data_IF_920042421819
#
_entry.id   IF_920042421819
#
_cell.length_a   1.000
_cell.length_b   1.000
_cell.length_c   1.000
_cell.angle_alpha   90.00
_cell.angle_beta   90.00
_cell.angle_gamma   90.00
#
_symmetry.space_group_name_H-M   'P 1'
#
loop_
_entity.id
_entity.type
_entity.pdbx_description
1 polymer ?
#
# COMPACT_ATOMS: atom_id res chain seq x y z
N UNK A 1 -1.88 1.74 22.45
CA UNK A 1 -1.01 2.49 22.27
C UNK A 1 -2.50 3.04 21.29
N UNK A 2 -2.27 4.91 20.72
CA UNK A 2 -3.63 5.10 20.31
C UNK A 2 -2.26 5.25 19.07
N UNK A 3 -3.46 5.33 17.85
CA UNK A 3 -3.84 5.95 16.25
C UNK A 3 -2.43 6.62 15.75
N UNK A 4 -2.51 7.78 16.51
CA UNK A 4 -1.57 9.32 16.50
C UNK A 4 0.00 8.83 16.43
N UNK A 5 0.69 8.25 17.56
CA UNK A 5 1.29 7.74 18.05
C UNK A 5 1.98 6.42 17.45
N UNK A 6 1.26 5.72 16.66
CA UNK A 6 1.58 4.34 16.12
C UNK A 6 2.25 5.01 14.42
N UNK A 7 1.41 5.88 13.66
CA UNK A 7 1.63 7.23 12.59
C UNK A 7 3.11 7.70 12.60
N UNK A 8 3.25 8.26 13.93
CA UNK A 8 4.63 8.65 14.03
C UNK A 8 5.47 7.51 14.19
N UNK A 9 5.67 6.70 15.18
CA UNK A 9 6.39 5.69 15.31
C UNK A 9 6.82 5.07 13.87
N UNK A 10 5.56 4.74 13.12
CA UNK A 10 5.90 4.22 12.07
C UNK A 10 6.80 5.43 11.24
N UNK A 11 6.69 6.65 11.39
CA UNK A 11 7.35 7.62 10.25
C UNK A 11 8.62 7.40 10.40
N UNK A 12 9.13 7.80 11.82
CA UNK A 12 10.46 7.17 12.57
C UNK A 12 10.90 5.77 11.65
N UNK A 13 10.25 4.81 11.45
CA UNK A 13 10.93 3.43 11.33
C UNK A 13 10.78 3.68 9.74
N UNK A 14 9.86 4.63 9.26
CA UNK A 14 10.23 4.78 7.22
C UNK A 14 11.44 5.40 7.35
N UNK A 15 11.67 6.31 8.07
CA UNK A 15 12.90 7.06 7.90
C UNK A 15 14.25 6.36 8.33
N UNK A 16 14.32 5.46 9.54
CA UNK A 16 15.48 4.70 9.77
C UNK A 16 15.28 3.53 8.59
N UNK A 17 14.87 2.52 7.86
CA UNK A 17 14.49 2.29 6.88
C UNK A 17 15.24 2.55 5.39
N UNK A 18 14.77 4.28 5.28
CA UNK A 18 15.04 4.35 3.76
C UNK A 18 16.79 4.97 4.03
N UNK A 19 17.45 5.03 5.35
CA UNK A 19 18.94 5.91 5.45
C UNK A 19 19.28 4.07 5.77
N UNK A 20 19.17 3.16 5.39
CA UNK A 20 19.34 1.69 5.76
C UNK A 20 19.59 0.93 7.05
N UNK A 21 19.15 1.73 7.69
CA UNK A 21 18.82 1.44 9.58
C UNK A 21 17.89 0.17 9.36
N UNK A 22 17.76 -0.62 8.81
CA UNK A 22 16.79 -1.65 8.76
C UNK A 22 16.48 -2.81 10.57
N UNK A 23 17.88 -2.63 10.93
CA UNK A 23 17.36 -3.60 12.24
C UNK A 23 16.93 -2.26 13.34
N UNK A 24 17.42 -1.52 12.89
CA UNK A 24 16.45 0.11 13.86
C UNK A 24 15.08 0.31 13.52
N UNK A 25 14.65 0.06 12.27
CA UNK A 25 13.49 0.14 11.74
C UNK A 25 12.67 -0.99 12.42
N UNK A 26 13.20 -2.27 12.61
CA UNK A 26 12.35 -3.51 12.37
C UNK A 26 12.01 -3.09 14.18
N UNK A 27 13.46 -2.97 15.34
CA UNK A 27 13.34 -2.88 16.27
C UNK A 27 12.09 -2.00 17.00
N UNK A 28 12.10 -0.57 16.46
CA UNK A 28 10.66 0.10 16.45
C UNK A 28 9.39 -0.51 16.27
N UNK A 29 9.17 -1.06 15.51
CA UNK A 29 7.76 -1.71 15.12
C UNK A 29 7.36 -2.90 15.71
N UNK A 30 8.77 -3.74 15.97
CA UNK A 30 8.15 -4.77 16.59
C UNK A 30 7.21 -5.10 18.11
N UNK A 31 7.95 -4.50 18.52
CA UNK A 31 6.98 -4.23 20.20
C UNK A 31 5.11 -3.85 20.02
N UNK A 32 4.84 -3.57 19.02
CA UNK A 32 3.35 -3.27 18.60
C UNK A 32 2.72 -3.87 17.61
N UNK A 33 3.53 -4.76 17.15
CA UNK A 33 2.70 -5.38 16.13
C UNK A 33 1.49 -6.05 15.64
N UNK A 34 1.53 -6.50 17.39
CA UNK A 34 0.25 -7.37 17.37
C UNK A 34 -1.09 -6.38 18.06
N UNK A 35 -0.79 -5.00 18.54
CA UNK A 35 -2.00 -3.98 19.25
C UNK A 35 -1.66 -3.09 17.87
N UNK A 36 -1.37 -3.25 16.87
CA UNK A 36 -1.17 -1.60 16.23
C UNK A 36 -1.11 -2.16 14.81
N UNK A 37 -2.36 -2.00 13.83
CA UNK A 37 -2.42 -1.99 12.65
C UNK A 37 -1.38 -1.19 11.66
N UNK A 38 -0.74 -0.03 12.06
CA UNK A 38 0.47 0.92 11.50
C UNK A 38 1.42 -0.21 11.39
N UNK A 39 1.86 -0.40 12.82
CA UNK A 39 3.36 -1.33 13.09
C UNK A 39 2.51 -2.99 12.95
N UNK A 40 2.25 -3.61 12.54
CA UNK A 40 2.06 -4.82 12.04
C UNK A 40 2.39 -4.66 10.56
N UNK A 41 1.70 -3.42 9.77
CA UNK A 41 1.89 -3.25 8.32
C UNK A 41 2.58 -2.85 7.71
N UNK A 42 4.04 -2.19 8.53
CA UNK A 42 5.03 -1.36 8.48
C UNK A 42 6.43 -2.46 8.65
N UNK A 43 5.82 -3.40 9.31
CA UNK A 43 6.92 -4.52 10.11
C UNK A 43 6.52 -5.68 8.83
N UNK A 44 5.91 -5.78 8.61
CA UNK A 44 5.46 -6.76 7.34
C UNK A 44 5.94 -6.22 6.15
N UNK A 45 5.91 -5.23 5.74
CA UNK A 45 6.12 -4.09 4.58
C UNK A 45 7.83 -4.59 4.56
N UNK A 46 8.78 -3.84 5.35
CA UNK A 46 9.97 -4.45 5.40
C UNK A 46 10.64 -5.50 5.23
N UNK A 47 10.07 -6.51 5.91
CA UNK A 47 10.51 -8.36 5.82
C UNK A 47 10.13 -8.54 4.13
N UNK A 48 8.74 -8.16 3.43
CA UNK A 48 8.31 -8.13 2.21
C UNK A 48 9.43 -7.85 1.43
N UNK A 49 9.93 -6.69 1.89
CA UNK A 49 10.53 -5.72 0.96
C UNK A 49 12.06 -6.93 0.68
N UNK A 50 12.57 -6.97 2.08
CA UNK A 50 13.70 -7.60 2.01
C UNK A 50 13.64 -9.20 1.24
N UNK A 51 12.50 -9.79 1.58
CA UNK A 51 12.33 -11.38 1.13
C UNK A 51 12.35 -10.94 -0.46
N UNK A 52 11.69 -9.86 -1.30
CA UNK A 52 11.74 -9.61 -2.58
C UNK A 52 13.16 -9.17 -3.18
N UNK A 53 14.08 -8.60 -2.61
CA UNK A 53 15.27 -8.35 -2.64
C UNK A 53 16.28 -8.73 -2.98
N UNK A 54 16.18 -10.11 -1.99
CA UNK A 54 16.80 -11.33 -1.18
C UNK A 54 16.41 -12.72 -2.35
N UNK A 55 15.62 -12.81 -2.48
CA UNK A 55 14.63 -14.22 -2.96
C UNK A 55 15.03 -15.16 -2.02
N UNK A 56 15.67 -15.12 -1.41
CA UNK A 56 15.92 -16.53 0.08
C UNK A 56 14.37 -17.00 0.28
N UNK A 57 14.37 -18.32 0.15
CA UNK A 57 13.06 -18.94 0.90
C UNK A 57 12.46 -18.62 2.12
N UNK A 58 14.05 -18.21 2.89
CA UNK A 58 13.66 -17.90 4.28
C UNK A 58 12.69 -16.84 4.91
N UNK A 59 13.69 -16.01 4.02
CA UNK A 59 13.18 -14.53 4.23
C UNK A 59 11.80 -14.43 3.46
N UNK A 60 11.30 -15.09 2.97
CA UNK A 60 10.22 -14.89 1.75
C UNK A 60 8.94 -16.10 3.11
N UNK A 61 9.49 -16.86 3.50
CA UNK A 61 8.66 -17.23 4.51
C UNK A 61 8.35 -16.27 5.81
N UNK A 62 9.40 -16.27 6.08
CA UNK A 62 9.64 -15.15 7.35
C UNK A 62 8.39 -13.75 7.23
N UNK A 63 8.68 -13.02 6.02
CA UNK A 63 7.75 -12.30 5.22
C UNK A 63 6.32 -12.49 5.61
N UNK A 64 5.91 -14.00 4.64
CA UNK A 64 4.68 -14.40 4.57
C UNK A 64 4.22 -14.50 5.87
N UNK A 65 5.02 -15.27 6.92
CA UNK A 65 4.50 -15.51 8.04
C UNK A 65 3.94 -14.05 8.84
N UNK A 66 4.96 -12.81 8.95
CA UNK A 66 5.03 -11.63 9.32
C UNK A 66 3.33 -11.06 8.74
N UNK A 67 3.29 -11.21 7.40
CA UNK A 67 2.26 -10.67 6.84
C UNK A 67 0.75 -11.26 7.36
N UNK A 68 0.91 -12.42 7.66
CA UNK A 68 -0.48 -13.37 8.00
C UNK A 68 -0.60 -13.15 9.32
N UNK A 69 0.41 -12.62 10.40
CA UNK A 69 0.22 -12.04 11.88
C UNK A 69 -0.14 -10.81 11.42
N UNK A 70 0.31 -9.70 10.83
CA UNK A 70 -0.49 -8.54 10.13
C UNK A 70 -1.99 -8.16 10.00
N UNK A 71 -1.60 -9.30 8.97
CA UNK A 71 -3.73 -9.27 8.36
C UNK A 71 -4.45 -10.15 9.41
N UNK A 72 -3.79 -10.54 10.68
CA UNK A 72 -4.78 -10.86 11.84
C UNK A 72 -4.88 -9.67 12.52
N UNK A 73 -3.93 -9.03 12.90
CA UNK A 73 -4.05 -7.75 13.89
C UNK A 73 -4.80 -6.60 13.23
N UNK A 74 -5.08 -6.61 12.07
CA UNK A 74 -5.83 -5.92 10.74
C UNK A 74 -7.60 -6.29 11.09
N UNK A 75 -7.63 -7.66 11.12
CA UNK A 75 -9.28 -8.14 11.35
C UNK A 75 -9.73 -8.29 12.38
N UNK A 76 -8.51 -7.91 13.33
CA UNK A 76 -9.04 -7.83 15.36
C UNK A 76 -9.43 -6.20 15.51
N UNK A 77 -9.17 -5.55 14.04
CA UNK A 77 -8.96 -4.06 14.70
C UNK A 77 -10.05 -3.09 13.56
N UNK A 78 -10.67 -3.75 12.77
CA UNK A 78 -11.34 -3.55 11.64
C UNK A 78 -12.76 -3.51 12.35
N UNK A 79 -14.01 -2.54 11.68
CA UNK A 79 -15.11 -2.98 12.14
C UNK A 79 -15.97 -4.36 11.48
N UNK A 80 -16.02 -5.21 12.74
CA UNK A 80 -16.93 -6.05 12.44
C UNK A 80 -17.62 -5.98 11.26
N UNK A 81 -17.57 -6.02 10.03
CA UNK A 81 -18.47 -6.45 9.12
C UNK A 81 -20.24 -6.64 9.83
N UNK A 82 -21.30 -5.56 9.33
CA UNK A 82 -22.52 -6.04 10.10
C UNK A 82 -22.72 -7.51 10.03
N UNK A 83 -22.93 -8.32 10.80
CA UNK A 83 -23.77 -9.37 10.81
C UNK A 83 -25.44 -9.64 10.39
N UNK A 84 -25.48 -10.36 9.26
CA UNK A 84 -27.07 -10.41 8.81
C UNK A 84 -27.90 -9.77 9.85
N UNK A 85 -27.58 -10.40 11.48
CA UNK A 85 -28.71 -9.95 12.07
C UNK A 85 -28.79 -8.00 13.04
N UNK A 86 -27.60 -7.88 12.53
CA UNK A 86 -27.27 -6.13 12.75
C UNK A 86 -27.96 -5.47 11.43
N UNK A 87 -28.15 -6.29 10.24
CA UNK A 87 -28.98 -5.69 9.18
C UNK A 87 -30.08 -5.93 9.44
N UNK A 88 -31.04 -6.98 9.94
CA UNK A 88 -31.89 -7.08 10.54
C UNK A 88 -32.70 -5.88 11.68
N UNK A 89 -31.57 -5.74 12.42
CA UNK A 89 -31.69 -4.77 13.63
C UNK A 89 -31.86 -3.36 13.13
N UNK A 90 -31.06 -2.94 11.85
CA UNK A 90 -30.95 -1.43 10.99
C UNK A 90 -32.08 -1.57 10.42
N UNK A 91 -32.92 -2.40 9.76
CA UNK A 91 -34.06 -2.10 9.26
C UNK A 91 -35.84 -2.14 10.02
N UNK A 92 -35.17 -2.70 11.26
CA UNK A 92 -36.14 -2.55 12.33
C UNK A 92 -36.32 -1.53 13.18
N UNK A 93 -35.37 -0.99 13.54
CA UNK A 93 -34.91 0.19 14.03
C UNK A 93 -34.77 1.63 13.98
N UNK A 94 -34.08 1.61 12.40
CA UNK A 94 -33.50 3.14 11.60
C UNK A 94 -32.36 3.85 12.38
N UNK A 95 -31.83 3.13 13.18
CA UNK A 95 -30.12 3.58 13.62
C UNK A 95 -29.56 3.74 12.36
N UNK A 96 -29.27 5.56 12.69
CA UNK A 96 -27.90 6.24 11.52
C UNK A 96 -26.87 5.17 11.72
N UNK A 97 -26.19 4.42 10.40
CA UNK A 97 -25.27 3.24 10.27
C UNK A 97 -24.10 4.30 11.10
N UNK A 98 -23.49 3.84 12.14
CA UNK A 98 -22.54 4.06 13.09
C UNK A 98 -21.42 4.46 12.07
N UNK A 99 -20.68 5.70 12.45
CA UNK A 99 -19.83 6.06 11.60
C UNK A 99 -18.11 5.41 11.70
N UNK A 100 -17.27 5.55 10.89
CA UNK A 100 -16.14 4.56 10.97
C UNK A 100 -15.10 4.78 12.13
N UNK A 101 -14.71 4.70 12.86
CA UNK A 101 -13.46 5.47 13.26
C UNK A 101 -12.42 5.24 12.76
N UNK A 102 -11.46 6.29 12.89
CA UNK A 102 -10.50 6.31 12.10
C UNK A 102 -9.48 5.08 12.54
N UNK A 103 -9.53 5.26 13.06
CA UNK A 103 -8.79 3.31 13.42
C UNK A 103 -8.97 2.33 12.79
N UNK A 104 -10.70 2.07 12.63
CA UNK A 104 -10.97 1.12 11.65
C UNK A 104 -10.79 1.24 10.26
N UNK A 105 -10.97 3.09 9.93
CA UNK A 105 -10.48 3.00 8.77
C UNK A 105 -9.00 2.83 8.65
N UNK A 106 -7.99 3.08 9.04
CA UNK A 106 -6.49 2.46 8.98
C UNK A 106 -6.44 0.90 8.93
N UNK A 107 -7.51 0.40 9.69
CA UNK A 107 -7.23 -1.01 9.97
C UNK A 107 -7.85 -1.55 8.21
N UNK A 108 -8.55 -1.57 7.69
CA UNK A 108 -9.36 -1.78 6.16
C UNK A 108 -8.29 -0.91 5.44
N UNK A 109 -7.41 0.09 5.61
CA UNK A 109 -6.40 0.53 4.50
C UNK A 109 -5.03 -0.77 4.47
N UNK A 110 -4.58 -0.55 5.56
CA UNK A 110 -3.87 -1.41 6.32
C UNK A 110 -4.04 -3.50 5.76
N UNK A 111 -5.55 -3.82 6.37
CA UNK A 111 -5.64 -5.21 5.84
C UNK A 111 -5.59 -5.29 4.09
N UNK A 112 -6.07 -3.83 3.30
CA UNK A 112 -6.02 -3.73 2.06
C UNK A 112 -4.55 -4.16 1.47
N UNK A 113 -3.56 -3.13 1.90
CA UNK A 113 -1.80 -3.35 1.47
C UNK A 113 -1.45 -4.47 1.79
N UNK A 114 -1.55 -5.38 3.50
CA UNK A 114 -0.94 -6.86 3.19
C UNK A 114 -1.73 -7.15 2.61
N UNK A 115 -2.80 -7.79 2.28
CA UNK A 115 -3.25 -8.68 1.06
C UNK A 115 -2.76 -8.15 -0.21
N UNK A 116 -2.07 -7.46 -0.74
CA UNK A 116 -1.67 -6.83 -1.76
C UNK A 116 -0.19 -7.07 -1.22
N UNK A 117 0.67 -6.93 -0.73
CA UNK A 117 1.97 -7.78 -0.06
C UNK A 117 1.99 -8.96 -0.10
N UNK A 118 1.14 -9.83 0.47
CA UNK A 118 0.91 -11.46 0.45
C UNK A 118 0.67 -11.78 -1.24
N UNK A 119 -0.71 -11.42 -2.03
CA UNK A 119 -0.42 -11.89 -3.38
C UNK A 119 0.57 -11.78 -4.41
N UNK A 120 1.43 -10.31 -3.89
CA UNK A 120 2.77 -10.16 -4.83
C UNK A 120 3.60 -11.20 -4.00
N UNK A 121 3.98 -11.37 -3.37
CA UNK A 121 5.06 -12.70 -2.44
C UNK A 121 4.54 -14.45 -2.76
N UNK A 122 3.62 -14.35 -3.36
CA UNK A 122 2.79 -15.95 -3.71
C UNK A 122 2.54 -15.90 -4.94
N UNK A 123 3.06 -14.98 -5.86
CA UNK A 123 3.42 -14.83 -7.42
C UNK A 123 5.10 -15.76 -7.43
N UNK A 124 5.61 -14.83 -6.75
CA UNK A 124 7.40 -15.25 -6.56
C UNK A 124 7.27 -16.64 -6.02
N UNK A 125 6.45 -17.00 -5.01
CA UNK A 125 6.95 -18.15 -4.01
C UNK A 125 6.21 -19.47 -4.52
N UNK A 126 5.04 -19.33 -4.92
CA UNK A 126 4.06 -20.89 -5.25
C UNK A 126 4.10 -20.29 -6.78
N UNK A 127 4.64 -21.20 -7.61
CA UNK A 127 4.25 -21.21 -9.26
C UNK A 127 3.01 -22.44 -9.72
N UNK A 128 2.36 -22.57 -8.24
CA UNK A 128 1.32 -23.89 -8.37
C UNK A 128 0.28 -22.91 -8.88
N UNK A 129 -0.70 -23.24 -10.14
CA UNK A 129 -2.10 -23.02 -10.24
C UNK A 129 -3.21 -22.44 -9.20
N UNK A 130 -3.19 -23.49 -8.29
CA UNK A 130 -3.74 -23.23 -6.80
C UNK A 130 -3.49 -21.72 -5.89
N UNK A 131 -2.30 -21.74 -6.31
CA UNK A 131 -1.19 -20.38 -5.59
C UNK A 131 -1.98 -19.06 -6.49
N UNK A 132 -1.51 -19.43 -7.66
CA UNK A 132 -1.81 -18.16 -8.90
C UNK A 132 -3.35 -17.73 -8.15
N UNK A 133 -4.87 -18.47 -8.47
CA UNK A 133 -5.65 -18.49 -7.90
C UNK A 133 -6.31 -17.82 -6.14
N UNK A 134 -5.62 -18.01 -5.52
CA UNK A 134 -5.58 -18.18 -3.88
C UNK A 134 -4.55 -16.30 -4.04
N UNK A 135 -3.52 -16.01 -4.75
CA UNK A 135 -3.32 -14.63 -5.34
C UNK A 135 -4.21 -13.61 -5.94
N UNK A 136 -4.70 -14.12 -7.17
CA UNK A 136 -5.57 -13.23 -7.39
C UNK A 136 -7.08 -13.13 -7.05
N UNK A 137 -7.50 -14.16 -5.42
CA UNK A 137 -8.54 -13.47 -4.99
C UNK A 137 -8.20 -13.05 -3.98
N UNK A 138 -6.92 -12.79 -3.63
CA UNK A 138 -6.28 -11.79 -2.40
C UNK A 138 -5.97 -9.93 -3.15
N UNK A 139 -5.63 -10.44 -4.39
CA UNK A 139 -5.79 -8.69 -4.66
C UNK A 139 -7.14 -8.26 -5.03
N UNK A 140 -8.23 -9.31 -5.49
CA UNK A 140 -9.76 -8.53 -5.57
C UNK A 140 -10.09 -8.28 -4.37
N UNK A 141 -9.71 -9.26 -3.01
CA UNK A 141 -10.40 -8.61 -2.30
C UNK A 141 -9.39 -6.84 -1.56
N UNK A 142 -8.19 -6.93 -1.53
CA UNK A 142 -7.40 -5.68 -1.71
C UNK A 142 -8.28 -4.60 -2.72
N UNK A 143 -8.37 -5.15 -3.72
CA UNK A 143 -8.69 -3.60 -5.09
C UNK A 143 -10.47 -3.29 -4.52
N UNK A 144 -10.99 -4.46 -3.73
CA UNK A 144 -12.44 -3.87 -3.72
C UNK A 144 -12.36 -2.98 -1.98
N UNK A 145 -11.63 -3.71 -1.48
CA UNK A 145 -11.38 -2.73 0.12
C UNK A 145 -10.66 -1.45 -0.30
N UNK A 146 -9.78 -1.12 -0.99
CA UNK A 146 -9.35 0.09 -1.47
C UNK A 146 -10.58 1.23 -1.58
N UNK A 147 -11.52 0.31 -2.96
CA UNK A 147 -12.60 1.32 -3.58
C UNK A 147 -13.65 1.38 -2.37
N UNK A 148 -13.67 0.22 -1.46
CA UNK A 148 -14.63 0.44 -0.01
C UNK A 148 -13.96 1.95 0.79
N UNK A 149 -12.67 1.81 1.00
CA UNK A 149 -11.81 3.22 1.39
C UNK A 149 -11.79 4.37 0.78
N UNK A 150 -12.03 4.13 -0.31
CA UNK A 150 -11.89 6.09 -1.14
C UNK A 150 -13.57 6.28 -1.04
N UNK A 151 -14.64 5.58 -0.76
CA UNK A 151 -15.84 6.06 -0.45
C UNK A 151 -15.59 6.95 1.00
N UNK A 152 -14.46 6.56 1.88
CA UNK A 152 -14.69 7.21 2.73
C UNK A 152 -13.29 8.87 2.84
N UNK A 153 -13.14 8.90 2.11
CA UNK A 153 -12.07 9.96 1.97
C UNK A 153 -12.89 11.38 2.17
N UNK A 154 -13.92 11.35 2.19
CA UNK A 154 -14.68 12.94 2.34
C UNK A 154 -15.43 12.65 3.96
N UNK A 155 -15.07 11.86 4.20
CA UNK A 155 -15.70 11.31 5.84
C UNK A 155 -15.07 11.89 6.76
N UNK A 156 -13.84 11.54 6.88
CA UNK A 156 -12.56 12.00 7.55
C UNK A 156 -12.50 13.75 8.37
N UNK A 157 -12.26 13.90 9.92
CA UNK A 157 -12.01 15.09 10.16
C UNK A 157 -10.25 15.42 9.67
N UNK A 158 -10.44 16.76 9.29
CA UNK A 158 -8.88 17.31 8.33
C UNK A 158 -7.72 17.58 9.40
N UNK A 159 -7.58 16.41 9.63
CA UNK A 159 -6.11 15.88 10.89
C UNK A 159 -5.13 14.99 10.21
N UNK A 160 -4.07 14.91 10.84
CA UNK A 160 -2.56 14.15 10.57
C UNK A 160 -3.11 12.94 10.18
N UNK A 161 -3.85 12.34 11.19
CA UNK A 161 -4.47 10.44 10.81
C UNK A 161 -4.75 10.66 9.28
N UNK A 162 -6.24 11.43 9.43
CA UNK A 162 -6.39 11.63 8.05
C UNK A 162 -6.22 11.77 6.59
N UNK A 163 -5.03 12.25 6.81
CA UNK A 163 -3.87 13.14 5.55
C UNK A 163 -3.05 11.31 5.12
N UNK A 164 -2.92 10.50 6.56
CA UNK A 164 -1.92 9.03 6.52
C UNK A 164 -3.34 8.64 6.30
N UNK A 165 -4.30 8.09 5.53
CA UNK A 165 -5.36 7.73 5.17
C UNK A 165 -5.80 7.88 3.75
N UNK A 166 -5.62 9.07 3.19
CA UNK A 166 -5.62 9.89 2.00
C UNK A 166 -4.85 9.26 1.33
N UNK A 167 -3.56 9.80 1.98
CA UNK A 167 -2.71 9.47 1.06
C UNK A 167 -2.40 7.62 0.91
N UNK A 168 -2.56 7.04 1.41
CA UNK A 168 -2.48 5.39 1.18
C UNK A 168 -3.95 4.91 0.10
N UNK A 169 -5.13 5.73 0.50
CA UNK A 169 -6.16 5.32 -0.46
C UNK A 169 -5.78 5.34 -1.97
N UNK A 170 -5.04 7.03 -1.96
CA UNK A 170 -4.49 7.07 -3.13
C UNK A 170 -3.48 6.09 -3.77
N UNK A 171 -2.26 5.99 -2.77
CA UNK A 171 -1.43 5.03 -3.49
C UNK A 171 -2.17 3.84 -4.03
N UNK A 172 -2.81 3.10 -3.04
CA UNK A 172 -3.74 2.00 -3.56
C UNK A 172 -4.04 2.37 -5.17
N UNK A 173 -5.60 2.71 -5.21
CA UNK A 173 -6.19 3.03 -5.73
C UNK A 173 -5.65 3.45 -7.23
N UNK A 174 -4.74 4.41 -7.16
CA UNK A 174 -3.59 5.02 -7.69
C UNK A 174 -3.10 3.91 -9.28
N UNK A 175 -2.36 2.90 -7.79
CA UNK A 175 -1.77 1.76 -8.50
C UNK A 175 -2.42 0.43 -8.87
N UNK A 176 -3.47 0.56 -8.43
CA UNK A 176 -4.44 -0.82 -9.20
C UNK A 176 -5.18 -0.60 -10.45
N UNK A 177 -5.64 0.78 -10.54
CA UNK A 177 -5.84 1.58 -11.70
C UNK A 177 -5.06 1.64 -13.29
N UNK A 178 -3.70 2.02 -12.79
CA UNK A 178 -2.20 2.53 -13.60
C UNK A 178 -1.95 0.87 -13.70
N UNK A 179 -1.85 -0.13 -13.23
CA UNK A 179 -1.29 -1.74 -13.31
C UNK A 179 -2.46 -1.88 -13.99
N UNK A 180 -3.39 -2.11 -13.93
CA UNK A 180 -4.36 -2.64 -14.71
C UNK A 180 -4.78 -2.29 -15.90
N UNK A 181 -4.48 -0.95 -16.28
CA UNK A 181 -4.47 -0.32 -17.80
C UNK A 181 -3.30 -0.87 -18.22
N UNK A 182 -2.19 -1.21 -17.57
CA UNK A 182 -1.06 -1.61 -18.68
C UNK A 182 -1.64 -3.43 -19.29
N UNK A 183 -2.67 -4.47 -19.18
CA UNK A 183 -3.00 -4.98 -19.45
C UNK A 183 -3.69 -5.05 -20.69
N UNK A 184 -3.25 -5.88 -22.08
CA UNK A 184 -3.65 -5.95 -23.14
C UNK A 184 -5.32 -5.82 -22.96
N UNK A 185 -6.16 -5.42 -23.66
CA UNK A 185 -7.61 -5.21 -23.80
C UNK A 185 -8.59 -6.48 -23.27
N UNK A 186 -8.15 -7.64 -23.60
CA UNK A 186 -8.00 -9.22 -24.08
C UNK A 186 -8.36 -9.31 -22.08
N UNK A 187 -7.12 -9.17 -21.51
CA UNK A 187 -7.03 -9.36 -20.20
C UNK A 187 -8.13 -9.08 -19.61
N UNK A 188 -7.62 -7.46 -19.70
CA UNK A 188 -8.79 -6.50 -18.90
C UNK A 188 -10.21 -6.84 -18.95
N UNK A 189 -10.56 -7.17 -20.09
CA UNK A 189 -12.16 -7.77 -20.17
C UNK A 189 -12.20 -8.59 -19.13
N UNK A 190 -11.35 -9.51 -18.94
CA UNK A 190 -11.62 -10.96 -18.36
C UNK A 190 -11.50 -10.57 -16.63
N UNK A 191 -10.29 -9.36 -16.59
CA UNK A 191 -10.61 -9.22 -14.90
C UNK A 191 -11.62 -7.82 -14.46
N UNK A 192 -11.99 -7.49 -15.69
CA UNK A 192 -13.59 -6.41 -15.99
C UNK A 192 -14.84 -7.93 -14.77
N UNK A 193 -14.52 -8.41 -15.65
CA UNK A 193 -15.77 -9.46 -15.35
C UNK A 193 -16.08 -9.84 -13.64
N UNK A 194 -14.51 -10.13 -13.38
CA UNK A 194 -14.21 -10.45 -11.86
C UNK A 194 -14.48 -9.05 -10.98
N UNK A 195 -14.69 -7.91 -11.49
CA UNK A 195 -14.60 -6.48 -10.84
C UNK A 195 -13.91 -5.80 -10.41
N UNK A 196 -12.96 -6.55 -11.58
CA UNK A 196 -11.37 -5.07 -11.38
C UNK A 196 -11.78 -4.29 -12.60
N UNK A 197 -11.17 -2.95 -12.35
CA UNK A 197 -11.17 -1.71 -13.72
C UNK A 197 -10.01 -0.92 -13.42
N UNK A 198 -9.54 -0.30 -14.60
CA UNK A 198 -7.94 0.30 -14.70
C UNK A 198 -8.62 1.16 -15.49
N UNK A 199 -8.41 2.13 -15.15
CA UNK A 199 -8.13 4.17 -15.88
C UNK A 199 -6.46 4.40 -15.58
N UNK A 200 -5.77 4.40 -16.66
CA UNK A 200 -4.58 5.01 -16.67
C UNK A 200 -4.27 6.60 -16.19
N UNK A 201 -5.52 7.16 -16.64
CA UNK A 201 -5.34 8.88 -15.83
C UNK A 201 -6.14 9.31 -14.71
N UNK A 202 -6.91 8.08 -14.31
CA UNK A 202 -7.73 8.38 -12.79
C UNK A 202 -6.14 7.39 -11.79
N UNK A 203 -5.20 6.24 -12.24
CA UNK A 203 -4.26 6.18 -11.89
C UNK A 203 -3.19 7.15 -11.31
N UNK A 204 -2.77 8.05 -12.68
CA UNK A 204 -2.01 8.34 -12.56
C UNK A 204 -2.28 9.48 -11.76
N UNK A 205 -3.50 10.31 -11.75
CA UNK A 205 -3.57 11.65 -11.04
C UNK A 205 -4.20 11.19 -9.21
N UNK A 206 -4.35 9.74 -8.96
CA UNK A 206 -4.23 9.27 -7.30
C UNK A 206 -2.87 9.30 -7.70
N UNK A 207 -2.36 8.61 -7.71
CA UNK A 207 -0.83 8.45 -7.38
C UNK A 207 -0.04 10.14 -7.21
N UNK A 208 -0.33 11.06 -7.99
CA UNK A 208 0.15 11.92 -8.10
C UNK A 208 -0.35 12.40 -6.46
N UNK A 209 -1.76 12.69 -6.39
CA UNK A 209 -2.23 13.53 -5.40
C UNK A 209 -1.75 12.41 -4.14
N UNK A 210 -1.37 11.30 -4.15
CA UNK A 210 -0.74 10.69 -2.73
C UNK A 210 0.51 10.59 -2.62
N UNK A 211 1.41 10.88 -3.63
CA UNK A 211 2.87 11.45 -3.59
C UNK A 211 2.63 12.93 -2.77
N UNK A 212 1.96 13.34 -3.66
CA UNK A 212 1.62 15.34 -2.63
C UNK A 212 1.70 15.10 -1.49
N UNK A 213 0.76 14.27 -1.02
CA UNK A 213 0.41 14.05 0.82
C UNK A 213 1.81 13.87 1.41
N UNK A 214 1.71 14.36 2.51
CA UNK A 214 2.62 14.07 3.80
C UNK A 214 2.16 12.86 4.54
N UNK A 215 2.11 11.35 3.72
CA UNK A 215 2.00 10.57 4.34
C UNK A 215 3.21 9.30 4.53
N UNK A 216 2.95 8.26 4.63
CA UNK A 216 3.83 6.81 5.35
C UNK A 216 4.14 6.67 3.32
N UNK A 217 3.03 6.96 3.11
CA UNK A 217 3.20 6.27 1.48
C UNK A 217 2.66 7.34 0.33
N UNK A 218 3.50 8.26 0.75
CA UNK A 218 3.49 9.04 -0.64
C UNK A 218 5.09 8.57 -1.31
N UNK A 219 5.84 7.94 -0.40
CA UNK A 219 6.97 7.56 -1.27
C UNK A 219 6.67 6.54 -2.04
N UNK A 220 5.60 5.48 -1.76
CA UNK A 220 5.37 4.12 -2.53
C UNK A 220 4.47 5.12 -3.81
N UNK A 221 3.72 5.99 -3.66
CA UNK A 221 3.25 6.86 -4.98
C UNK A 221 4.22 7.28 -5.71
N UNK A 222 5.40 7.75 -5.17
CA UNK A 222 6.50 8.68 -6.04
C UNK A 222 7.23 7.54 -6.98
N UNK A 223 7.34 6.08 -6.30
CA UNK A 223 8.13 5.33 -6.69
C UNK A 223 7.20 4.64 -7.67
N UNK A 224 5.71 4.20 -7.48
CA UNK A 224 5.14 3.76 -8.88
C UNK A 224 5.41 4.87 -9.70
N UNK A 225 5.61 6.12 -9.68
CA UNK A 225 4.98 7.06 -10.81
C UNK A 225 6.47 6.46 -11.69
N UNK A 226 7.80 6.67 -11.05
CA UNK A 226 9.07 6.66 -11.59
C UNK A 226 9.03 5.31 -12.10
N UNK A 227 8.47 4.37 -11.34
CA UNK A 227 8.72 3.48 -12.34
C UNK A 227 7.87 2.75 -13.56
N UNK A 228 6.58 4.12 -13.65
CA UNK A 228 5.30 4.15 -14.72
C UNK A 228 6.57 4.91 -16.11
N UNK A 229 7.11 5.90 -15.05
CA UNK A 229 7.73 7.25 -16.45
C UNK A 229 8.57 6.71 -16.94
N UNK A 230 9.57 6.11 -16.09
CA UNK A 230 11.04 5.47 -16.31
C UNK A 230 11.43 4.57 -17.34
N UNK A 231 10.39 3.27 -16.45
CA UNK A 231 11.17 1.55 -17.02
C UNK A 231 9.51 1.27 -17.83
N UNK A 232 8.32 1.33 -17.42
CA UNK A 232 7.04 0.74 -17.84
C UNK A 232 6.94 1.10 -19.36
N UNK A 233 7.25 2.63 -19.60
CA UNK A 233 6.42 3.24 -20.47
C UNK A 233 7.44 2.89 -22.01
N UNK A 234 8.58 2.85 -21.20
CA UNK A 234 9.53 2.43 -22.18
C UNK A 234 9.74 0.46 -22.56
N UNK A 235 9.63 0.33 -21.73
CA UNK A 235 9.57 -1.48 -22.05
C UNK A 235 8.39 -1.71 -22.88
N UNK A 236 7.66 -1.45 -22.75
CA UNK A 236 6.17 -1.32 -23.25
C UNK A 236 5.55 -0.97 -24.35
N UNK A 237 6.64 -0.17 -24.89
CA UNK A 237 6.80 0.68 -26.08
C UNK A 237 6.05 1.78 -26.27
N UNK A 238 5.04 2.26 -25.05
CA UNK A 238 3.97 2.95 -24.80
C UNK A 238 4.22 4.53 -24.88
N UNK A 239 5.43 5.23 -24.54
CA UNK A 239 5.73 6.40 -24.56
C UNK A 239 7.18 6.50 -24.22
N UNK A 240 7.47 7.77 -23.86
CA UNK A 240 9.02 8.24 -23.89
C UNK A 240 9.44 8.47 -22.61
N UNK A 241 10.90 8.25 -22.07
CA UNK A 241 10.61 8.26 -20.64
C UNK A 241 10.65 9.68 -20.43
N UNK A 242 9.89 10.52 -19.41
CA UNK A 242 9.45 11.08 -18.76
C UNK A 242 10.29 11.80 -17.55
N UNK A 243 11.34 12.65 -17.89
CA UNK A 243 12.34 12.46 -16.96
C UNK A 243 12.57 13.96 -16.20
N UNK A 244 11.33 15.13 -16.50
CA UNK A 244 11.10 15.61 -15.88
C UNK A 244 10.15 15.64 -14.84
N UNK A 245 9.15 14.91 -15.10
CA UNK A 245 8.47 14.35 -13.57
C UNK A 245 9.08 13.57 -12.84
N UNK A 246 10.28 12.79 -13.17
CA UNK A 246 10.65 12.22 -12.52
C UNK A 246 11.70 12.54 -11.22
N UNK A 247 12.53 13.78 -11.90
CA UNK A 247 12.97 14.89 -11.28
C UNK A 247 12.27 15.53 -10.69
N UNK A 248 10.98 15.95 -10.42
CA UNK A 248 10.00 16.48 -9.81
C UNK A 248 9.62 15.45 -8.71
N UNK A 249 9.49 14.38 -8.75
CA UNK A 249 8.89 13.95 -7.78
C UNK A 249 10.14 13.17 -6.92
N UNK A 250 11.81 13.04 -7.01
CA UNK A 250 12.84 13.14 -6.45
C UNK A 250 12.95 13.98 -5.41
N UNK A 251 12.69 15.09 -5.98
CA UNK A 251 13.53 16.46 -5.59
C UNK A 251 13.27 16.18 -3.63
N UNK A 252 11.93 16.28 -3.35
CA UNK A 252 11.70 16.30 -2.24
C UNK A 252 12.61 15.21 -1.15
N UNK A 253 12.24 14.08 -1.78
CA UNK A 253 13.21 13.19 -1.26
C UNK A 253 15.11 13.26 -1.32
N UNK A 254 15.70 14.25 -2.35
CA UNK A 254 17.20 14.54 -2.00
C UNK A 254 17.53 15.35 -1.03
N UNK A 255 16.60 16.38 -0.78
CA UNK A 255 16.55 17.06 0.14
C UNK A 255 16.37 16.67 1.91
N UNK A 256 15.48 15.69 2.04
CA UNK A 256 15.06 14.82 3.09
C UNK A 256 16.34 13.72 3.47
N UNK A 257 16.48 13.24 2.51
CA UNK A 257 17.69 12.20 2.81
C UNK A 257 19.53 12.23 1.60
N UNK A 258 19.64 13.27 2.56
CA UNK A 258 21.15 14.15 1.76
C UNK A 258 21.66 12.83 1.27
N UNK A 259 22.12 12.23 2.22
CA UNK A 259 22.98 10.41 1.72
C UNK A 259 22.86 9.94 0.28
N UNK A 260 21.51 10.28 0.20
CA UNK A 260 21.72 9.70 -1.48
C UNK A 260 22.09 10.80 -2.24
N UNK A 261 22.26 11.43 -2.25
CA UNK A 261 22.87 12.46 -3.39
C UNK A 261 24.43 12.08 -3.53
N UNK A 262 25.03 11.40 -2.60
CA UNK A 262 26.83 11.37 -2.51
C UNK A 262 26.83 10.28 -3.67
N UNK A 263 25.50 9.13 -3.77
CA UNK A 263 25.88 8.39 -5.05
C UNK A 263 25.31 8.67 -6.28
N UNK A 264 24.65 9.53 -6.55
CA UNK A 264 24.13 10.18 -7.78
C UNK A 264 25.79 11.28 -8.29
N UNK A 265 26.23 12.05 -7.86
CA UNK A 265 27.78 12.35 -8.17
C UNK A 265 28.78 11.57 -8.35
N UNK A 266 29.26 10.40 -7.49
CA UNK A 266 30.28 9.37 -7.65
C UNK A 266 30.05 8.76 -9.30
N UNK A 267 28.22 8.29 -9.57
CA UNK A 267 28.12 8.03 -11.10
C UNK A 267 28.60 8.74 -11.99
N UNK A 268 27.91 10.10 -12.19
CA UNK A 268 28.02 11.33 -12.71
C UNK A 268 29.60 11.33 -13.16
N UNK A 269 30.59 11.01 -12.65
CA UNK A 269 32.36 11.43 -12.68
C UNK A 269 32.71 9.81 -13.85
N UNK A 270 32.52 8.99 -13.74
CA UNK A 270 32.60 7.99 -14.76
C UNK A 270 32.03 7.71 -16.02
#
# INVERSE_FOLDING_TARGET
MDLKTALNECSVALSLFLNNRFSEALDVLRPWRDVSVCHAMGYGSILAMQAGMTFDPRDMQTAMLALKDGLNTCQKLRKRRSTVLDAISYMLYKHEPEQMTEEEMHAELCYAEVLLQMAALSFVEDESMIGFIKAGLKMRTSYLTFKECETLLDKGKDNDAHNHFVGGVNMGIGSFNLMLSLFPARILRLLEFVGFSGNREVGLSHLRHGAATNSLRSILSAFTLLMFNIYITVILGTGECNLAEAEALLKPYTLKFPKVRQLTHSAAND
#
